data_IF_006137692654
#
_entry.id   IF_006137692654
#
_cell.length_a   1.000
_cell.length_b   1.000
_cell.length_c   1.000
_cell.angle_alpha   90.00
_cell.angle_beta   90.00
_cell.angle_gamma   90.00
#
_symmetry.space_group_name_H-M   'P 1'
#
loop_
_entity.id
_entity.type
_entity.pdbx_description
1 polymer ?
#
# COMPACT_ATOMS: atom_id res chain seq x y z
N UNK A 1 13.71 -26.58 10.68
CA UNK A 1 13.16 -26.07 10.46
C UNK A 1 13.47 -25.15 10.47
N UNK A 2 13.15 -24.98 10.07
CA UNK A 2 13.69 -24.15 10.01
C UNK A 2 13.90 -22.99 9.86
N UNK A 3 14.30 -23.10 9.93
CA UNK A 3 14.07 -21.43 9.99
C UNK A 3 13.68 -20.71 9.73
N UNK A 4 14.17 -20.03 10.20
CA UNK A 4 13.01 -19.78 9.61
C UNK A 4 12.89 -17.83 10.08
N UNK A 5 13.44 -17.63 8.55
CA UNK A 5 13.63 -16.50 8.63
C UNK A 5 11.98 -15.81 8.56
N UNK A 6 12.11 -14.56 9.76
CA UNK A 6 10.78 -14.52 10.44
C UNK A 6 10.52 -13.73 8.88
N UNK A 7 8.98 -13.35 8.48
CA UNK A 7 8.76 -12.30 7.33
C UNK A 7 8.34 -11.26 8.17
N UNK A 8 8.74 -10.03 7.24
CA UNK A 8 8.85 -8.77 7.57
C UNK A 8 6.70 -8.29 7.52
N UNK A 9 6.78 -7.79 8.91
CA UNK A 9 5.20 -7.58 8.78
C UNK A 9 5.25 -5.95 6.79
N UNK A 10 4.18 -6.59 6.69
CA UNK A 10 3.55 -5.87 5.91
C UNK A 10 2.21 -5.42 5.98
N UNK A 11 1.33 -4.19 4.65
CA UNK A 11 0.08 -4.20 4.25
C UNK A 11 0.14 -3.76 2.81
N UNK A 12 -0.79 -4.64 2.37
CA UNK A 12 -1.41 -3.94 0.77
C UNK A 12 -2.68 -3.18 0.74
N UNK A 13 -2.21 -2.59 -0.14
CA UNK A 13 -2.99 -0.94 -0.19
C UNK A 13 -3.23 -0.79 -1.93
N UNK A 14 -4.90 -1.43 -1.80
CA UNK A 14 -5.69 -1.35 -3.10
C UNK A 14 -6.14 -0.28 -3.16
N UNK A 15 -6.34 0.11 -4.70
CA UNK A 15 -7.33 1.19 -4.64
C UNK A 15 -7.61 1.16 -6.26
N UNK A 16 -8.91 1.75 -6.63
CA UNK A 16 -9.61 1.18 -7.91
C UNK A 16 -10.55 2.32 -8.21
N UNK A 17 -10.41 2.90 -9.26
CA UNK A 17 -11.21 4.30 -9.45
C UNK A 17 -12.71 3.76 -10.18
N UNK A 18 -13.59 4.80 -10.17
CA UNK A 18 -14.79 4.53 -10.69
C UNK A 18 -15.06 4.37 -12.27
N UNK A 19 -14.14 5.58 -13.01
CA UNK A 19 -13.94 5.81 -14.38
C UNK A 19 -12.88 5.47 -14.61
N UNK A 20 -11.98 4.26 -14.24
CA UNK A 20 -10.72 4.00 -15.84
C UNK A 20 -11.31 2.48 -15.08
N UNK A 21 -10.75 1.67 -16.20
CA UNK A 21 -10.64 0.38 -16.53
C UNK A 21 -9.27 -0.03 -15.60
N UNK A 22 -9.11 -0.82 -14.56
CA UNK A 22 -7.73 -1.17 -14.09
C UNK A 22 -8.36 -2.07 -13.44
N UNK A 23 -6.78 -2.93 -12.67
CA UNK A 23 -6.60 -4.08 -12.72
C UNK A 23 -8.03 -4.28 -11.61
N UNK A 24 -8.13 -5.52 -11.55
CA UNK A 24 -9.41 -5.87 -10.18
C UNK A 24 -8.41 -5.87 -8.55
N UNK A 25 -9.68 -5.36 -7.89
CA UNK A 25 -8.91 -5.65 -6.42
C UNK A 25 -8.28 -6.81 -6.51
N UNK A 26 -9.00 -7.82 -6.60
CA UNK A 26 -8.59 -9.28 -6.56
C UNK A 26 -7.37 -9.99 -6.96
N UNK A 27 -7.06 -9.35 -8.47
CA UNK A 27 -5.86 -9.82 -8.70
C UNK A 27 -4.70 -8.45 -8.14
N UNK A 28 -4.78 -7.11 -8.22
CA UNK A 28 -3.91 -6.56 -7.34
C UNK A 28 -3.47 -7.37 -6.01
N UNK A 29 -4.56 -7.74 -5.32
CA UNK A 29 -4.40 -8.48 -4.09
C UNK A 29 -3.19 -9.80 -4.14
N UNK A 30 -3.65 -10.17 -5.28
CA UNK A 30 -3.44 -11.86 -5.61
C UNK A 30 -1.19 -11.61 -6.35
N UNK A 31 -1.54 -10.75 -6.96
CA UNK A 31 -0.07 -10.08 -7.19
C UNK A 31 0.78 -9.63 -5.99
N UNK A 32 -0.17 -8.81 -4.94
CA UNK A 32 1.14 -8.05 -3.81
C UNK A 32 0.90 -9.06 -3.11
N UNK A 33 0.47 -10.35 -3.04
CA UNK A 33 1.01 -11.40 -2.14
C UNK A 33 2.12 -12.29 -2.82
N UNK A 34 1.95 -12.27 -3.62
CA UNK A 34 3.04 -12.87 -4.66
C UNK A 34 4.23 -12.29 -4.13
N UNK A 35 4.25 -10.96 -4.50
CA UNK A 35 5.29 -10.16 -4.36
C UNK A 35 5.79 -10.22 -2.85
N UNK A 36 4.86 -10.17 -2.08
CA UNK A 36 5.49 -10.49 -0.70
C UNK A 36 6.22 -11.49 -0.35
N UNK A 37 5.45 -12.79 -0.67
CA UNK A 37 6.10 -13.76 -0.52
C UNK A 37 7.43 -14.32 -1.16
N UNK A 38 7.80 -13.73 -2.23
CA UNK A 38 8.66 -13.35 -3.26
C UNK A 38 10.11 -12.32 -2.36
N UNK A 39 9.51 -11.98 -1.53
CA UNK A 39 10.75 -10.46 -0.99
C UNK A 39 10.44 -10.69 0.71
N UNK A 40 10.33 -11.58 0.50
CA UNK A 40 10.26 -11.89 2.54
C UNK A 40 9.30 -11.08 3.43
N UNK A 41 8.29 -10.71 2.56
CA UNK A 41 7.00 -9.91 3.35
C UNK A 41 6.02 -10.26 3.73
N UNK A 42 5.06 -10.71 4.87
CA UNK A 42 4.01 -10.95 5.41
C UNK A 42 2.88 -9.85 5.49
N UNK A 43 1.92 -10.24 4.58
CA UNK A 43 0.71 -9.19 4.64
C UNK A 43 -0.19 -9.22 5.37
N UNK A 44 -0.04 -8.64 6.62
CA UNK A 44 -0.78 -8.63 7.77
C UNK A 44 -2.27 -8.10 8.06
N UNK A 45 -2.33 -6.84 6.84
CA UNK A 45 -3.13 -6.24 6.76
C UNK A 45 -3.72 -5.81 5.38
N UNK A 46 -5.47 -5.22 5.21
CA UNK A 46 -5.49 -4.44 3.74
C UNK A 46 -5.77 -3.30 3.91
N UNK A 47 -6.06 -2.04 3.39
CA UNK A 47 -6.47 -0.65 3.35
C UNK A 47 -7.26 -0.96 1.56
N UNK A 48 -8.41 -0.69 1.46
CA UNK A 48 -8.88 -0.93 0.06
C UNK A 48 -9.49 0.28 0.01
N UNK A 49 -9.55 0.91 -0.75
CA UNK A 49 -10.45 2.56 -1.42
C UNK A 49 -10.65 2.22 -2.54
N UNK A 50 -12.33 1.45 -2.94
CA UNK A 50 -12.79 1.04 -3.98
C UNK A 50 -13.58 2.02 -4.13
N UNK A 51 -13.61 2.12 -5.99
CA UNK A 51 -14.69 3.22 -6.54
C UNK A 51 -14.63 4.41 -6.13
N UNK A 52 -13.37 4.71 -5.96
CA UNK A 52 -13.09 6.55 -5.34
C UNK A 52 -12.38 7.03 -6.67
N UNK A 53 -13.08 8.38 -7.57
CA UNK A 53 -12.20 9.22 -7.90
C UNK A 53 -10.67 9.50 -7.80
N UNK A 54 -10.58 9.85 -5.96
CA UNK A 54 -9.42 10.03 -5.68
C UNK A 54 -8.30 10.43 -6.18
N UNK A 55 -8.35 12.01 -6.41
CA UNK A 55 -7.04 12.46 -6.92
C UNK A 55 -6.65 13.03 -5.61
N UNK A 56 -7.06 13.26 -4.46
CA UNK A 56 -6.70 13.72 -3.47
C UNK A 56 -6.70 12.61 -2.36
N UNK A 57 -5.60 12.54 -0.97
CA UNK A 57 -6.01 11.94 0.01
C UNK A 57 -6.98 11.44 0.77
N UNK A 58 -7.34 12.86 0.92
CA UNK A 58 -8.33 13.06 1.70
C UNK A 58 -9.75 12.51 0.79
N UNK A 59 -9.95 11.69 -0.43
CA UNK A 59 -11.02 11.24 -0.60
C UNK A 59 -10.82 9.47 -0.94
N UNK A 60 -10.08 9.10 0.11
CA UNK A 60 -9.03 7.98 -0.14
C UNK A 60 -8.96 7.29 1.81
N UNK A 61 -10.30 7.26 2.30
CA UNK A 61 -10.44 7.27 3.76
C UNK A 61 -9.23 6.38 4.50
N UNK A 62 -9.12 4.81 3.70
CA UNK A 62 -8.12 3.71 3.89
C UNK A 62 -6.89 4.13 3.87
N UNK A 63 -6.43 4.69 2.77
CA UNK A 63 -5.12 5.53 2.57
C UNK A 63 -4.70 6.18 3.70
N UNK A 64 -5.96 7.51 4.31
CA UNK A 64 -5.65 7.76 5.63
C UNK A 64 -5.45 7.25 6.77
N UNK A 65 -6.01 6.18 7.01
CA UNK A 65 -6.36 5.03 8.02
C UNK A 65 -4.95 4.47 8.42
N UNK A 66 -4.25 4.15 6.38
CA UNK A 66 -3.11 3.11 6.80
C UNK A 66 -1.91 4.21 7.18
N UNK A 67 -1.84 5.71 6.64
CA UNK A 67 -0.94 6.74 7.40
C UNK A 67 -0.44 6.66 8.89
N UNK A 68 -2.19 6.79 9.44
CA UNK A 68 -2.17 7.02 10.77
C UNK A 68 -1.40 5.75 11.51
N UNK A 69 -2.42 4.42 10.88
CA UNK A 69 -1.54 3.14 11.68
C UNK A 69 -0.40 2.61 11.47
N UNK A 70 0.44 3.48 10.58
CA UNK A 70 1.97 3.33 10.33
C UNK A 70 2.62 3.68 11.27
N UNK A 71 2.07 5.21 12.06
CA UNK A 71 3.00 5.85 13.06
C UNK A 71 2.59 4.70 14.41
N UNK A 72 1.82 3.76 14.47
CA UNK A 72 1.77 2.75 15.44
C UNK A 72 2.94 1.70 15.42
N UNK A 73 3.60 1.37 13.97
CA UNK A 73 4.73 0.61 14.32
C UNK A 73 4.15 -0.73 14.02
N UNK A 74 3.16 -0.83 13.94
CA UNK A 74 2.50 -2.48 12.80
C UNK A 74 3.08 -3.21 12.08
N UNK A 75 3.80 -2.31 11.01
CA UNK A 75 4.14 -3.08 9.98
C UNK A 75 5.14 -1.86 9.76
N UNK A 76 6.00 -2.42 8.13
CA UNK A 76 7.08 -1.56 7.92
C UNK A 76 7.65 -1.63 6.09
N UNK A 77 6.43 -2.13 5.85
CA UNK A 77 6.17 -1.65 4.77
C UNK A 77 4.71 -1.74 4.09
N UNK A 78 4.21 -0.75 2.87
CA UNK A 78 3.40 -1.13 2.42
C UNK A 78 3.60 -1.04 0.89
N UNK A 79 3.01 -2.23 0.16
CA UNK A 79 2.79 -2.89 -1.22
C UNK A 79 1.71 -2.50 -2.09
N UNK A 80 1.86 -2.08 -2.87
CA UNK A 80 0.90 -1.72 -3.64
C UNK A 80 1.11 -2.20 -4.79
N UNK A 81 0.14 -2.28 -6.29
CA UNK A 81 0.17 -3.00 -7.33
C UNK A 81 1.23 -1.96 -8.16
N UNK A 82 0.78 -1.22 -8.55
CA UNK A 82 1.77 0.22 -8.82
C UNK A 82 1.48 1.38 -8.26
N UNK A 83 2.48 2.47 -8.40
CA UNK A 83 2.88 3.77 -7.77
C UNK A 83 1.75 4.52 -7.99
N UNK A 84 0.48 4.23 -9.01
CA UNK A 84 -0.27 5.30 -9.01
C UNK A 84 -1.56 4.92 -7.92
N UNK A 85 -1.31 3.61 -7.31
CA UNK A 85 -2.18 3.47 -6.29
C UNK A 85 -1.62 3.97 -5.25
N UNK A 86 -0.35 4.61 -4.76
CA UNK A 86 -0.10 5.16 -3.82
C UNK A 86 -0.17 6.90 -3.53
N UNK A 87 0.47 7.16 -5.24
CA UNK A 87 0.74 8.60 -5.50
C UNK A 87 -0.43 8.73 -6.55
N UNK A 88 -1.58 9.92 -6.21
CA UNK A 88 -2.06 9.81 -7.58
C UNK A 88 -2.55 11.80 -7.09
N UNK A 89 -2.60 12.66 -8.25
CA UNK A 89 -2.71 13.56 -7.42
C UNK A 89 -1.97 14.64 -7.18
N UNK A 90 -1.91 15.61 -6.30
CA UNK A 90 -0.97 16.74 -5.86
C UNK A 90 0.12 16.06 -5.10
N UNK A 91 1.55 16.73 -5.73
CA UNK A 91 2.60 15.97 -5.79
C UNK A 91 3.12 16.05 -4.35
N UNK A 92 2.55 17.88 -3.92
CA UNK A 92 3.18 17.66 -2.60
C UNK A 92 2.87 17.28 -1.74
N UNK A 93 1.05 16.71 -1.70
CA UNK A 93 0.92 15.87 -0.92
C UNK A 93 1.18 14.50 -0.73
N UNK A 94 1.23 13.90 -1.83
CA UNK A 94 2.18 12.51 -1.86
C UNK A 94 3.50 12.47 -1.12
N UNK A 95 4.54 13.90 -1.51
CA UNK A 95 5.41 13.61 -0.83
C UNK A 95 5.34 13.79 0.85
N UNK A 96 4.31 14.65 1.47
CA UNK A 96 3.69 14.80 2.28
C UNK A 96 3.72 13.36 3.30
N UNK A 97 2.62 12.48 2.79
CA UNK A 97 2.52 11.13 3.34
C UNK A 97 3.87 9.91 2.88
N UNK A 98 4.33 10.27 2.07
CA UNK A 98 5.81 9.55 1.58
C UNK A 98 6.27 9.92 2.67
N UNK A 99 6.84 10.94 3.44
CA UNK A 99 7.60 11.70 4.16
C UNK A 99 7.05 10.79 5.92
N UNK A 100 6.00 10.76 6.48
CA UNK A 100 5.05 10.09 7.11
C UNK A 100 5.72 8.70 7.10
N UNK A 101 5.06 8.31 6.13
CA UNK A 101 5.46 6.83 6.01
C UNK A 101 7.30 6.51 6.58
N UNK A 102 7.94 7.38 5.74
CA UNK A 102 9.72 7.26 5.75
C UNK A 102 9.76 7.43 7.49
N UNK A 103 9.29 8.18 8.50
CA UNK A 103 9.63 8.76 9.24
C UNK A 103 8.72 7.60 10.20
N UNK A 104 8.01 6.71 10.40
CA UNK A 104 7.57 5.79 10.77
C UNK A 104 8.37 4.51 10.50
N UNK A 105 9.21 4.25 9.41
CA UNK A 105 10.25 3.38 8.99
C UNK A 105 9.69 2.29 8.22
N UNK A 106 8.49 3.01 7.37
CA UNK A 106 7.90 2.29 6.50
C UNK A 106 8.01 2.54 5.41
N UNK A 107 8.10 1.33 4.51
CA UNK A 107 8.93 1.47 3.30
C UNK A 107 7.39 1.59 1.99
N UNK A 108 7.51 2.02 0.75
CA UNK A 108 6.23 1.75 -0.12
C UNK A 108 6.96 0.73 -1.00
N UNK A 109 6.09 -0.20 -1.65
CA UNK A 109 6.80 -1.06 -2.83
C UNK A 109 5.90 -1.21 -3.28
N UNK A 110 6.60 -0.93 -4.76
CA UNK A 110 5.42 -1.28 -6.12
C UNK A 110 5.78 -2.69 -6.59
N UNK A 111 4.21 -3.36 -7.15
CA UNK A 111 4.78 -4.50 -7.43
C UNK A 111 5.13 -4.19 -8.86
N UNK A 112 5.06 -3.42 -9.84
CA UNK A 112 5.19 -3.45 -11.28
C UNK A 112 6.38 -2.60 -11.54
N UNK A 113 7.27 -1.81 -10.43
CA UNK A 113 8.41 -0.95 -10.81
C UNK A 113 9.32 -1.51 -9.97
#
# INVERSE_FOLDING_TARGET
MTTTTQAIPAVAYLRRSTDKQEQSLGDQRLEIVRYAEEHGYQVIREYVDDAISGTSAEERPDFQRMVADAQAGDFQAVIVWNSDRFSRGDVTETEHYRYLLRKANVKVLSVTE
#
